data_IF_609897952978
#
_entry.id   IF_609897952978
#
_cell.length_a   1.000
_cell.length_b   1.000
_cell.length_c   1.000
_cell.angle_alpha   90.00
_cell.angle_beta   90.00
_cell.angle_gamma   90.00
#
_symmetry.space_group_name_H-M   'P 1'
#
loop_
_entity.id
_entity.type
_entity.pdbx_description
1 polymer ?
#
# COMPACT_ATOMS: atom_id res chain seq x y z
N UNK A 1 46.43 -43.54 -41.74
CA UNK A 1 45.24 -44.80 -40.88
C UNK A 1 45.76 -44.09 -39.61
N UNK A 2 45.28 -43.08 -38.96
CA UNK A 2 44.18 -43.44 -38.02
C UNK A 2 44.53 -44.59 -36.78
N UNK A 3 44.20 -44.10 -35.48
CA UNK A 3 42.94 -43.57 -34.52
C UNK A 3 43.28 -42.54 -33.57
N UNK A 4 42.92 -42.10 -33.16
CA UNK A 4 42.58 -41.46 -31.65
C UNK A 4 41.96 -42.21 -30.82
N UNK A 5 42.20 -42.24 -29.20
CA UNK A 5 41.38 -42.27 -28.36
C UNK A 5 41.29 -41.17 -27.60
N UNK A 6 40.49 -40.02 -27.74
CA UNK A 6 40.01 -39.06 -26.82
C UNK A 6 39.16 -39.83 -25.83
N UNK A 7 39.43 -39.31 -24.16
CA UNK A 7 39.29 -39.93 -22.97
C UNK A 7 38.75 -38.68 -22.96
N UNK A 8 37.00 -39.06 -22.45
CA UNK A 8 36.20 -38.09 -22.44
C UNK A 8 35.31 -38.39 -21.24
N UNK A 9 35.72 -37.52 -19.96
CA UNK A 9 35.28 -37.58 -18.44
C UNK A 9 33.90 -37.20 -18.56
N UNK A 10 33.16 -37.91 -17.76
CA UNK A 10 31.80 -37.44 -17.63
C UNK A 10 31.39 -37.02 -16.22
N UNK A 11 30.72 -35.86 -16.39
CA UNK A 11 29.82 -35.19 -15.32
C UNK A 11 29.03 -35.52 -14.67
N UNK A 12 28.78 -35.48 -13.40
CA UNK A 12 27.44 -36.00 -12.63
C UNK A 12 26.10 -34.71 -13.43
N UNK A 13 25.27 -35.55 -13.78
CA UNK A 13 24.34 -35.03 -14.20
C UNK A 13 23.37 -34.14 -12.99
N UNK A 14 23.00 -32.91 -12.87
CA UNK A 14 22.37 -32.28 -12.01
C UNK A 14 20.78 -33.01 -11.70
N UNK A 15 20.22 -33.23 -10.58
CA UNK A 15 18.76 -33.79 -10.68
C UNK A 15 17.94 -33.04 -11.95
N UNK A 16 16.80 -33.54 -12.59
CA UNK A 16 15.84 -33.27 -13.05
C UNK A 16 14.96 -32.99 -12.25
N UNK A 17 14.56 -32.00 -11.91
CA UNK A 17 13.67 -31.43 -11.53
C UNK A 17 12.23 -32.42 -12.13
N UNK A 18 11.60 -33.09 -12.02
CA UNK A 18 9.96 -33.74 -12.23
C UNK A 18 9.28 -33.04 -12.36
N UNK A 19 9.28 -31.99 -13.98
CA UNK A 19 7.61 -31.27 -14.30
C UNK A 19 6.94 -32.91 -14.33
N UNK A 20 5.78 -32.78 -13.92
CA UNK A 20 5.09 -34.02 -13.77
C UNK A 20 3.84 -33.10 -13.53
N UNK A 21 2.87 -32.58 -14.60
CA UNK A 21 1.30 -31.92 -14.49
C UNK A 21 0.58 -31.43 -13.31
N UNK A 22 1.60 -30.46 -12.87
CA UNK A 22 1.26 -29.11 -12.30
C UNK A 22 2.38 -28.26 -11.66
N UNK A 23 1.73 -26.93 -11.33
CA UNK A 23 2.67 -25.86 -10.89
C UNK A 23 4.14 -26.43 -10.40
N UNK A 24 5.37 -26.28 -10.60
CA UNK A 24 6.28 -26.30 -10.03
C UNK A 24 6.70 -25.90 -8.40
N UNK A 25 7.46 -26.77 -8.00
CA UNK A 25 7.53 -26.39 -6.12
C UNK A 25 7.81 -24.80 -6.02
N UNK A 26 8.43 -24.31 -6.90
CA UNK A 26 8.18 -22.57 -6.64
C UNK A 26 6.77 -21.72 -7.12
N UNK A 27 6.33 -22.10 -7.65
CA UNK A 27 4.65 -21.82 -8.08
C UNK A 27 3.67 -21.92 -7.36
N UNK A 28 3.77 -23.32 -6.40
CA UNK A 28 3.10 -23.70 -5.43
C UNK A 28 3.01 -22.86 -4.30
N UNK A 29 4.77 -22.73 -4.00
CA UNK A 29 4.93 -21.69 -2.61
C UNK A 29 4.34 -20.02 -2.76
N UNK A 30 4.54 -19.80 -3.79
CA UNK A 30 4.06 -18.58 -4.65
C UNK A 30 2.24 -18.55 -4.38
N UNK A 31 1.76 -19.54 -4.69
CA UNK A 31 0.30 -19.39 -4.53
C UNK A 31 0.00 -19.55 -3.19
N UNK A 32 0.65 -20.34 -2.41
CA UNK A 32 -0.20 -20.36 -1.08
C UNK A 32 0.62 -19.05 0.03
N UNK A 33 1.73 -18.36 -0.28
CA UNK A 33 2.00 -17.16 0.04
C UNK A 33 1.24 -15.90 -0.51
N UNK A 34 0.34 -15.89 -1.85
CA UNK A 34 -0.96 -15.33 -1.98
C UNK A 34 -2.23 -15.18 -1.44
N UNK A 35 -2.43 -16.98 -1.17
CA UNK A 35 -3.34 -17.26 -0.15
C UNK A 35 -3.63 -16.56 1.07
N UNK A 36 -2.42 -16.33 1.79
CA UNK A 36 -1.81 -16.48 3.06
C UNK A 36 -2.02 -14.73 3.06
N UNK A 37 -1.35 -13.96 1.97
CA UNK A 37 -1.93 -12.63 1.85
C UNK A 37 -3.45 -12.02 1.50
N UNK A 38 -4.32 -13.05 0.58
CA UNK A 38 -5.30 -12.37 0.90
C UNK A 38 -6.20 -12.44 2.03
N UNK A 39 -6.10 -13.64 2.61
CA UNK A 39 -6.67 -13.76 3.92
C UNK A 39 -6.05 -13.14 5.17
N UNK A 40 -4.81 -12.55 5.47
CA UNK A 40 -4.71 -11.59 5.97
C UNK A 40 -5.33 -10.17 5.57
N UNK A 41 -5.47 -9.93 4.42
CA UNK A 41 -6.15 -8.24 3.87
C UNK A 41 -7.73 -8.72 4.43
N UNK A 42 -8.35 -9.42 4.28
CA UNK A 42 -9.49 -10.28 4.43
C UNK A 42 -9.85 -9.84 6.43
N UNK A 43 -8.77 -10.35 7.11
CA UNK A 43 -9.19 -10.67 8.58
C UNK A 43 -8.42 -9.29 9.34
N UNK A 44 -7.43 -8.68 8.72
CA UNK A 44 -6.64 -7.88 9.48
C UNK A 44 -7.51 -6.30 9.23
N UNK A 45 -8.01 -6.14 7.86
CA UNK A 45 -8.98 -5.67 7.77
C UNK A 45 -10.49 -5.32 8.06
N UNK A 46 -10.96 -6.78 8.57
CA UNK A 46 -12.09 -6.57 8.96
C UNK A 46 -11.98 -7.32 10.42
N UNK A 47 -11.31 -7.08 11.02
CA UNK A 47 -10.95 -7.89 12.43
C UNK A 47 -9.56 -6.92 13.43
N UNK A 48 -9.39 -6.27 12.68
CA UNK A 48 -7.97 -5.68 13.23
C UNK A 48 -6.81 -6.64 13.93
N UNK A 49 -5.66 -6.33 13.78
CA UNK A 49 -4.20 -6.80 13.74
C UNK A 49 -4.26 -7.50 14.92
N UNK A 50 -4.86 -6.95 15.46
CA UNK A 50 -4.79 -7.78 17.40
C UNK A 50 -5.74 -8.54 17.85
N UNK A 51 -6.89 -8.58 16.92
CA UNK A 51 -8.00 -10.18 17.30
C UNK A 51 -7.11 -10.74 16.02
N UNK A 52 -6.42 -10.74 15.25
CA UNK A 52 -6.35 -12.04 14.47
C UNK A 52 -4.88 -13.05 14.63
N UNK A 53 -5.48 -14.07 14.91
CA UNK A 53 -4.31 -14.97 15.15
C UNK A 53 -3.60 -15.36 13.53
N UNK A 54 -2.18 -16.07 13.83
CA UNK A 54 -1.69 -17.09 12.83
C UNK A 54 -2.58 -18.19 12.64
N UNK A 55 -3.26 -19.00 13.39
CA UNK A 55 -4.26 -20.32 13.29
C UNK A 55 -5.40 -19.35 12.54
N UNK A 56 -5.97 -18.04 12.65
CA UNK A 56 -7.31 -17.79 11.87
C UNK A 56 -7.20 -16.99 10.54
N UNK A 57 -5.49 -17.13 10.15
CA UNK A 57 -5.18 -16.30 8.65
C UNK A 57 -4.74 -17.75 8.11
N UNK A 58 -4.12 -19.14 8.48
CA UNK A 58 -4.35 -20.30 8.33
C UNK A 58 -5.53 -21.27 7.47
N UNK A 59 -6.44 -21.15 8.84
CA UNK A 59 -8.42 -21.42 8.52
C UNK A 59 -8.40 -20.76 7.49
N UNK A 60 -8.79 -19.36 7.35
CA UNK A 60 -9.07 -18.49 6.11
C UNK A 60 -8.46 -18.97 4.71
N UNK A 61 -7.19 -19.13 4.59
CA UNK A 61 -6.38 -19.37 3.53
C UNK A 61 -6.34 -20.72 3.07
N UNK A 62 -7.14 -21.35 3.98
CA UNK A 62 -7.18 -23.31 4.11
C UNK A 62 -5.74 -23.80 3.56
N UNK A 63 -5.06 -23.33 4.60
CA UNK A 63 -3.89 -23.78 5.02
C UNK A 63 -3.37 -24.65 6.17
N UNK A 64 -2.68 -24.97 6.09
CA UNK A 64 -1.77 -25.68 7.38
C UNK A 64 -0.83 -24.43 8.17
N UNK A 65 -0.65 -24.15 9.48
CA UNK A 65 0.63 -23.42 10.22
C UNK A 65 2.23 -23.64 9.65
N UNK A 66 2.55 -24.91 9.08
CA UNK A 66 3.36 -24.96 8.19
C UNK A 66 3.52 -24.13 7.19
N UNK A 67 2.64 -24.04 6.19
CA UNK A 67 2.38 -23.24 5.11
C UNK A 67 2.56 -21.69 5.23
N UNK A 68 2.22 -21.21 6.31
CA UNK A 68 2.67 -19.82 7.28
C UNK A 68 3.86 -19.72 7.34
N UNK A 69 4.48 -20.80 8.28
CA UNK A 69 6.07 -20.33 8.45
C UNK A 69 7.07 -20.82 7.50
N UNK A 70 6.35 -21.30 6.03
CA UNK A 70 7.39 -21.23 5.15
C UNK A 70 7.40 -20.10 4.37
N UNK A 71 6.71 -19.26 4.82
CA UNK A 71 6.23 -17.94 4.30
C UNK A 71 6.44 -16.42 4.99
N UNK A 72 6.22 -16.81 6.05
CA UNK A 72 6.44 -15.80 7.07
C UNK A 72 6.76 -16.24 8.51
N UNK A 73 7.82 -15.56 9.26
CA UNK A 73 8.17 -16.21 10.76
C UNK A 73 7.01 -15.54 11.66
N UNK A 74 6.22 -14.76 11.44
CA UNK A 74 5.47 -14.34 12.61
C UNK A 74 4.58 -13.33 12.02
N UNK A 75 3.38 -12.99 12.47
CA UNK A 75 2.11 -11.96 12.00
C UNK A 75 2.19 -10.42 11.60
N UNK A 76 3.34 -10.06 12.21
CA UNK A 76 3.99 -9.03 11.81
C UNK A 76 4.39 -8.93 10.40
N UNK A 77 5.04 -9.51 10.10
CA UNK A 77 5.98 -10.28 8.72
C UNK A 77 4.93 -9.88 7.48
N UNK A 78 3.67 -10.72 7.80
CA UNK A 78 2.16 -11.08 6.96
C UNK A 78 1.79 -9.51 6.84
N UNK A 79 1.53 -9.35 8.08
CA UNK A 79 1.04 -7.36 8.22
C UNK A 79 1.69 -6.99 7.29
N UNK A 80 3.28 -6.82 7.86
CA UNK A 80 3.71 -5.64 6.72
C UNK A 80 3.73 -5.91 5.36
N UNK A 81 3.45 -7.16 4.99
CA UNK A 81 3.12 -7.19 3.65
C UNK A 81 2.01 -6.71 2.69
N UNK A 82 0.81 -7.18 3.88
CA UNK A 82 -0.44 -6.91 3.57
C UNK A 82 -0.57 -5.40 3.43
N UNK A 83 0.13 -4.40 4.53
CA UNK A 83 -0.09 -3.25 4.61
C UNK A 83 0.81 -2.66 3.22
N UNK A 84 1.88 -3.40 2.66
CA UNK A 84 2.72 -2.79 1.47
C UNK A 84 1.74 -2.97 0.40
N UNK A 85 1.07 -4.07 -0.16
CA UNK A 85 -0.29 -4.33 -0.99
C UNK A 85 -1.18 -3.32 -0.79
N UNK A 86 -1.60 -3.30 0.18
CA UNK A 86 -2.61 -1.94 0.20
C UNK A 86 -1.84 -0.70 -0.24
N UNK A 87 -1.10 -0.37 0.41
CA UNK A 87 -0.32 0.82 0.03
C UNK A 87 0.31 1.05 -1.41
N UNK A 88 0.41 0.19 -2.10
CA UNK A 88 0.64 -0.10 -3.55
C UNK A 88 -0.31 0.45 -4.62
N UNK A 89 -1.37 -0.63 -4.24
CA UNK A 89 -3.02 -0.58 -4.70
C UNK A 89 -3.37 1.01 -4.39
N UNK A 90 -3.14 1.98 -3.08
CA UNK A 90 -3.81 3.33 -3.62
C UNK A 90 -2.77 3.87 -4.01
N UNK A 91 -1.50 3.79 -4.20
CA UNK A 91 -0.52 5.02 -4.50
C UNK A 91 -0.77 4.67 -6.01
N UNK A 92 -1.01 3.47 -6.92
CA UNK A 92 -1.53 3.23 -7.88
C UNK A 92 -2.94 3.90 -8.85
N UNK A 93 -3.56 3.87 -7.89
CA UNK A 93 -4.95 4.40 -7.98
C UNK A 93 -4.85 6.07 -8.22
N UNK A 94 -3.90 6.67 -7.07
CA UNK A 94 -3.82 8.00 -6.64
C UNK A 94 -2.96 8.66 -8.19
N UNK A 95 -2.04 8.28 -8.51
CA UNK A 95 -1.06 8.62 -9.44
C UNK A 95 -1.72 8.50 -10.81
N UNK A 96 -2.42 7.07 -11.40
CA UNK A 96 -3.35 7.18 -12.28
C UNK A 96 -4.12 8.55 -12.39
N UNK A 97 -5.11 8.44 -11.66
CA UNK A 97 -5.56 9.92 -11.49
C UNK A 97 -5.44 11.07 -11.66
N UNK A 98 -4.28 11.54 -11.06
CA UNK A 98 -3.49 12.85 -10.87
C UNK A 98 -3.08 12.84 -12.27
N UNK A 99 -2.45 11.65 -13.25
CA UNK A 99 -2.03 11.80 -14.40
C UNK A 99 -2.89 12.55 -15.44
N UNK A 100 -4.02 11.44 -15.02
CA UNK A 100 -4.91 11.88 -16.22
C UNK A 100 -6.04 13.17 -16.37
N UNK A 101 -5.39 14.02 -14.75
CA UNK A 101 -6.10 15.24 -14.74
C UNK A 101 -5.19 16.44 -15.04
N UNK A 102 -3.87 16.05 -14.89
CA UNK A 102 -3.02 17.07 -15.53
C UNK A 102 -3.08 17.87 -17.09
N UNK A 103 -2.27 19.44 -16.76
CA UNK A 103 -1.79 19.81 -15.57
C UNK A 103 -2.20 20.93 -14.80
N UNK A 104 -3.75 20.79 -15.10
CA UNK A 104 -4.84 21.88 -13.88
C UNK A 104 -4.65 21.33 -12.65
N UNK A 105 -3.97 22.45 -11.69
CA UNK A 105 -4.34 21.90 -10.61
C UNK A 105 -4.61 20.96 -9.46
N UNK A 106 -6.20 22.24 -9.85
CA UNK A 106 -7.76 21.97 -9.10
C UNK A 106 -7.49 20.82 -9.55
N UNK A 107 -7.70 20.53 -10.77
CA UNK A 107 -8.28 18.98 -11.62
C UNK A 107 -7.64 17.76 -10.82
N UNK A 108 -5.73 17.83 -10.62
CA UNK A 108 -5.09 16.71 -10.14
C UNK A 108 -5.69 16.79 -8.76
N UNK A 109 -6.05 17.51 -8.05
CA UNK A 109 -6.10 17.32 -6.57
C UNK A 109 -7.46 16.81 -6.27
N UNK A 110 -8.49 17.09 -7.22
CA UNK A 110 -9.84 17.01 -6.98
C UNK A 110 -10.06 15.53 -7.60
N UNK A 111 -9.27 15.12 -8.94
CA UNK A 111 -9.26 13.13 -9.24
C UNK A 111 -8.40 12.47 -8.18
N UNK A 112 -7.08 13.42 -7.59
CA UNK A 112 -6.60 12.49 -6.73
C UNK A 112 -7.30 12.26 -5.27
N UNK A 113 -7.84 13.21 -4.95
CA UNK A 113 -9.00 12.61 -3.78
C UNK A 113 -10.24 12.03 -4.09
N UNK A 114 -10.69 12.39 -5.03
CA UNK A 114 -11.91 11.21 -5.39
C UNK A 114 -11.33 9.73 -5.74
N UNK A 115 -10.26 9.67 -6.58
CA UNK A 115 -9.48 7.98 -6.96
C UNK A 115 -9.64 7.67 -4.93
N UNK A 116 -8.97 8.29 -4.40
CA UNK A 116 -8.85 7.96 -3.03
C UNK A 116 -9.94 7.20 -1.85
N UNK A 117 -10.73 8.46 -2.17
CA UNK A 117 -11.90 8.06 -1.05
C UNK A 117 -13.15 6.92 -2.24
N UNK A 118 -13.14 6.69 -2.99
CA UNK A 118 -13.58 5.96 -4.14
C UNK A 118 -13.15 4.29 -3.86
N UNK A 119 -11.61 4.12 -3.60
CA UNK A 119 -10.62 3.47 -3.56
C UNK A 119 -10.95 2.99 -1.71
N UNK A 120 -11.46 3.62 -1.03
CA UNK A 120 -11.57 3.32 0.82
C UNK A 120 -13.20 2.79 0.09
N UNK A 121 -13.90 3.54 -0.38
CA UNK A 121 -15.12 3.18 0.03
C UNK A 121 -15.49 1.65 -0.96
N UNK A 122 -14.96 1.12 -1.83
CA UNK A 122 -15.23 -0.38 -2.63
C UNK A 122 -14.48 -1.43 -1.72
N UNK A 123 -13.30 -0.57 -0.97
CA UNK A 123 -12.19 -1.51 -0.03
C UNK A 123 -11.88 -0.98 1.20
N UNK A 124 -13.00 -0.61 2.06
CA UNK A 124 -13.13 -0.33 3.79
C UNK A 124 -11.44 -0.70 4.52
N UNK A 125 -11.51 -2.24 4.10
CA UNK A 125 -10.39 -2.79 4.39
C UNK A 125 -8.89 -1.94 4.20
N UNK A 126 -9.20 -1.33 3.37
CA UNK A 126 -7.87 -0.78 3.07
C UNK A 126 -7.36 0.33 4.22
N UNK A 127 -9.06 1.71 4.63
CA UNK A 127 -8.64 2.84 5.77
C UNK A 127 -8.26 1.63 6.85
N UNK A 128 -8.76 0.73 7.46
CA UNK A 128 -8.05 -0.08 8.37
C UNK A 128 -6.66 -0.47 8.33
N UNK A 129 -6.47 -1.14 8.03
CA UNK A 129 -5.04 -1.64 7.50
C UNK A 129 -3.73 -0.20 7.66
N UNK A 130 -4.16 0.96 6.46
CA UNK A 130 -3.36 1.59 6.14
C UNK A 130 -3.33 3.00 7.38
N UNK A 131 -4.32 3.63 8.07
CA UNK A 131 -4.81 4.46 8.81
C UNK A 131 -4.83 4.59 10.68
N UNK A 132 -5.12 2.78 10.42
CA UNK A 132 -5.90 2.62 11.90
C UNK A 132 -4.66 1.98 12.30
N UNK A 133 -4.15 0.96 11.59
CA UNK A 133 -3.66 -0.52 12.41
C UNK A 133 -2.29 -0.37 11.89
N UNK A 134 -1.71 0.01 10.87
CA UNK A 134 -0.66 0.21 10.97
C UNK A 134 0.65 1.42 11.62
N UNK A 135 -0.13 2.68 12.26
CA UNK A 135 0.22 3.02 13.48
C UNK A 135 0.44 2.33 14.27
N UNK A 136 -0.36 1.76 15.00
CA UNK A 136 -0.40 0.95 16.30
C UNK A 136 0.71 -0.42 15.96
N UNK A 137 0.83 -0.92 14.52
CA UNK A 137 2.36 -1.87 15.04
C UNK A 137 3.29 -1.43 14.46
N UNK A 138 3.83 -0.31 13.89
CA UNK A 138 4.75 0.65 13.75
C UNK A 138 5.41 0.53 15.68
N UNK A 139 4.09 1.40 16.06
CA UNK A 139 4.90 2.07 17.88
C UNK A 139 5.05 0.47 18.65
N UNK A 140 4.02 -0.30 18.66
CA UNK A 140 4.17 -1.62 18.98
C UNK A 140 5.70 -2.84 18.58
N UNK A 141 5.86 -2.75 17.42
CA UNK A 141 6.55 -3.86 17.42
C UNK A 141 8.14 -3.36 16.39
N UNK A 142 8.04 -1.85 16.50
CA UNK A 142 9.36 -1.17 15.52
C UNK A 142 9.63 -1.69 14.09
N UNK A 143 8.31 -1.48 13.35
CA UNK A 143 8.28 -1.95 12.23
C UNK A 143 9.46 -0.66 11.64
N UNK A 144 10.44 -0.69 10.91
CA UNK A 144 11.35 0.17 10.39
C UNK A 144 10.77 0.00 8.41
N UNK A 145 10.22 -0.58 7.88
CA UNK A 145 9.92 -0.86 6.85
C UNK A 145 8.12 -0.17 6.82
N UNK A 146 7.36 0.13 7.77
CA UNK A 146 6.37 0.64 7.88
C UNK A 146 6.69 2.15 7.83
N UNK A 147 7.55 2.51 8.97
CA UNK A 147 8.25 3.56 9.15
C UNK A 147 8.66 4.28 7.48
N UNK A 148 9.32 3.42 6.95
CA UNK A 148 10.16 4.17 5.85
C UNK A 148 8.82 4.58 4.71
N UNK A 149 8.24 3.34 4.80
CA UNK A 149 6.48 3.47 3.74
C UNK A 149 5.98 4.65 4.05
N UNK A 150 5.58 4.94 5.45
CA UNK A 150 5.10 6.53 6.24
C UNK A 150 6.07 7.73 5.27
N UNK A 151 7.04 7.51 5.53
CA UNK A 151 8.37 8.57 5.86
C UNK A 151 8.05 9.18 3.75
N UNK A 152 8.23 7.83 2.97
CA UNK A 152 8.09 8.14 1.43
C UNK A 152 6.91 8.64 1.20
N UNK A 153 5.78 8.40 1.42
CA UNK A 153 4.50 8.61 1.37
C UNK A 153 4.38 10.51 1.52
N UNK A 154 5.05 10.61 2.97
CA UNK A 154 5.31 12.20 3.19
C UNK A 154 5.63 13.32 2.19
N UNK A 155 7.08 12.59 1.38
CA UNK A 155 7.92 12.56 0.61
C UNK A 155 7.00 13.37 -1.01
N UNK A 156 6.06 11.90 -1.15
CA UNK A 156 5.53 12.34 -2.39
C UNK A 156 4.32 13.29 -2.20
N UNK A 157 3.59 13.62 -1.43
CA UNK A 157 2.97 14.54 -0.69
C UNK A 157 3.29 16.29 -0.59
N UNK A 158 5.18 16.06 -0.30
CA UNK A 158 5.59 16.97 -0.80
C UNK A 158 5.41 17.57 -1.83
N UNK A 159 6.12 16.81 -3.29
CA UNK A 159 6.45 16.71 -4.55
C UNK A 159 4.93 16.99 -5.41
N UNK A 160 4.00 16.31 -4.43
CA UNK A 160 2.81 17.12 -4.81
C UNK A 160 2.38 18.25 -4.95
N UNK A 161 2.58 18.97 -3.61
CA UNK A 161 2.10 20.30 -3.49
C UNK A 161 2.87 20.96 -3.67
N UNK A 162 4.82 20.89 -4.21
CA UNK A 162 5.17 21.56 -4.98
C UNK A 162 4.97 22.01 -6.18
N UNK A 163 4.19 21.13 -6.86
CA UNK A 163 3.80 21.01 -8.19
C UNK A 163 2.41 21.54 -8.74
N UNK A 164 1.45 21.36 -7.59
CA UNK A 164 0.14 22.49 -7.67
C UNK A 164 0.27 23.60 -6.96
N UNK A 165 1.46 23.76 -6.02
CA UNK A 165 0.83 25.12 -5.88
C UNK A 165 2.37 26.15 -5.91
N UNK A 166 2.35 26.36 -7.45
CA UNK A 166 4.04 26.98 -7.66
C UNK A 166 4.27 28.46 -6.75
N UNK A 167 3.60 29.29 -5.79
CA UNK A 167 4.29 29.98 -4.84
C UNK A 167 3.52 29.67 -3.49
N UNK A 168 3.96 28.38 -3.44
CA UNK A 168 4.35 27.61 -2.04
C UNK A 168 5.36 28.18 -1.29
N UNK A 169 5.43 28.00 0.56
CA UNK A 169 6.83 28.40 0.71
C UNK A 169 7.70 28.45 0.30
N UNK A 170 8.61 28.76 -0.02
CA UNK A 170 10.08 28.70 -0.52
C UNK A 170 11.10 27.61 0.57
N UNK A 171 11.09 28.02 1.56
CA UNK A 171 11.46 27.28 2.63
C UNK A 171 11.00 25.69 2.64
N UNK A 172 11.92 24.72 2.45
CA UNK A 172 11.66 22.82 2.71
C UNK A 172 11.18 22.70 3.77
N UNK A 173 11.46 23.56 4.82
CA UNK A 173 10.98 22.98 5.80
C UNK A 173 9.51 23.25 5.80
N UNK A 174 8.71 24.72 5.63
CA UNK A 174 7.58 24.90 5.77
C UNK A 174 6.36 24.22 4.75
N UNK A 175 7.00 24.33 3.63
CA UNK A 175 6.79 23.15 2.64
C UNK A 175 6.44 21.50 3.10
N UNK A 176 7.29 21.25 4.05
CA UNK A 176 7.37 19.87 4.97
C UNK A 176 6.41 19.64 6.06
N UNK A 177 5.99 21.16 6.59
CA UNK A 177 5.06 21.07 7.12
C UNK A 177 3.60 21.42 6.76
N UNK A 178 3.58 22.33 5.67
CA UNK A 178 2.19 21.93 4.95
C UNK A 178 1.75 20.69 4.37
N UNK A 179 2.93 19.76 3.98
CA UNK A 179 2.35 18.75 3.33
C UNK A 179 1.95 17.53 4.53
N UNK A 180 2.21 17.68 5.46
CA UNK A 180 2.32 16.77 6.74
C UNK A 180 0.66 17.42 7.54
N UNK A 181 0.31 18.45 7.06
CA UNK A 181 -0.77 19.28 7.62
C UNK A 181 -2.32 18.91 6.82
N UNK A 182 -1.72 18.60 5.85
CA UNK A 182 -2.49 18.38 4.77
C UNK A 182 -2.72 17.03 4.70
N UNK A 183 -1.95 16.04 4.29
CA UNK A 183 -1.92 14.67 5.03
C UNK A 183 -2.72 14.38 5.61
N UNK A 184 -2.94 15.27 6.95
CA UNK A 184 -3.46 14.63 8.49
C UNK A 184 -5.00 15.22 8.17
N UNK A 185 -5.19 16.64 8.54
CA UNK A 185 -6.65 16.94 7.35
C UNK A 185 -7.37 15.75 6.67
N UNK A 186 -6.63 14.90 5.68
CA UNK A 186 -7.66 14.11 4.73
C UNK A 186 -7.35 13.00 5.66
N UNK A 187 -6.37 12.39 6.37
CA UNK A 187 -6.66 11.16 6.83
C UNK A 187 -7.59 10.98 8.20
N UNK A 188 -7.97 12.67 8.89
CA UNK A 188 -8.39 12.46 10.31
C UNK A 188 -10.22 12.24 9.62
N UNK A 189 -10.20 12.74 8.23
CA UNK A 189 -11.81 13.13 7.51
C UNK A 189 -12.24 11.59 7.10
N UNK A 190 -10.80 10.82 6.61
CA UNK A 190 -11.19 9.79 5.88
C UNK A 190 -11.63 8.76 7.44
N UNK A 191 -10.35 8.23 8.68
CA UNK A 191 -10.68 7.85 9.30
C UNK A 191 -12.24 7.84 10.26
N UNK A 192 -12.75 8.84 10.48
CA UNK A 192 -14.03 9.54 10.93
C UNK A 192 -15.27 8.74 9.71
N UNK A 193 -14.80 9.00 8.46
CA UNK A 193 -16.40 9.02 7.77
C UNK A 193 -16.10 7.00 7.35
N UNK A 194 -14.68 6.49 7.14
CA UNK A 194 -14.85 5.02 7.83
C UNK A 194 -15.56 4.52 9.36
N UNK A 195 -15.14 4.97 9.98
CA UNK A 195 -15.70 4.69 11.37
C UNK A 195 -17.15 5.16 11.40
N UNK A 196 -17.30 6.05 10.84
CA UNK A 196 -18.77 6.69 10.75
C UNK A 196 -19.72 5.08 10.05
N UNK A 197 -19.42 4.20 9.25
CA UNK A 197 -19.50 3.38 8.49
C UNK A 197 -20.38 4.17 6.96
N UNK A 198 -19.57 5.28 6.77
CA UNK A 198 -19.92 5.99 5.16
C UNK A 198 -21.24 6.51 5.17
N UNK A 199 -21.44 7.32 6.90
CA UNK A 199 -22.88 8.21 6.90
C UNK A 199 -22.77 9.36 5.79
N UNK A 200 -21.80 9.77 5.45
CA UNK A 200 -21.94 11.16 4.98
C UNK A 200 -21.54 10.73 3.43
N UNK A 201 -22.30 11.59 2.62
CA UNK A 201 -22.15 11.41 0.87
C UNK A 201 -20.85 11.36 0.81
N UNK A 202 -20.22 10.31 -0.34
CA UNK A 202 -18.85 10.43 -0.79
C UNK A 202 -18.62 11.64 -1.93
N UNK A 203 -19.77 12.84 -1.56
CA UNK A 203 -19.23 14.18 -2.66
C UNK A 203 -19.41 15.05 -1.30
N UNK A 204 -19.70 14.87 -0.35
CA UNK A 204 -19.84 15.81 0.72
C UNK A 204 -18.02 15.94 1.33
N UNK A 205 -17.59 14.66 1.42
CA UNK A 205 -16.23 14.24 2.25
C UNK A 205 -15.44 14.49 1.16
N UNK A 206 -15.29 14.17 -0.27
CA UNK A 206 -14.71 15.46 -1.10
C UNK A 206 -15.05 16.91 -1.39
N UNK A 207 -15.84 17.02 -1.24
CA UNK A 207 -15.84 18.48 -1.22
C UNK A 207 -15.06 19.04 0.34
N UNK A 208 -15.18 17.91 1.54
CA UNK A 208 -14.75 18.64 2.53
C UNK A 208 -13.22 18.42 2.47
N UNK A 209 -12.59 17.45 1.84
CA UNK A 209 -11.27 17.20 1.36
C UNK A 209 -10.50 18.09 0.65
N UNK A 210 -11.48 18.50 -0.65
CA UNK A 210 -10.69 19.64 -1.72
C UNK A 210 -10.51 20.62 -0.63
N UNK A 211 -11.30 21.25 -0.19
CA UNK A 211 -11.29 22.28 0.59
C UNK A 211 -9.95 23.61 1.12
N UNK A 212 -9.92 22.60 1.44
CA UNK A 212 -8.07 23.26 1.94
C UNK A 212 -6.88 23.44 1.05
N UNK A 213 -6.79 22.49 0.33
CA UNK A 213 -6.16 22.69 -0.81
C UNK A 213 -6.20 23.63 -2.18
N UNK A 214 -7.77 23.14 -2.10
CA UNK A 214 -8.13 24.58 -3.22
C UNK A 214 -8.23 26.31 -2.89
N UNK A 215 -8.24 26.29 -1.42
CA UNK A 215 -8.38 27.46 -0.89
C UNK A 215 -6.44 28.12 -0.85
N UNK A 216 -5.56 27.10 -0.56
CA UNK A 216 -4.01 27.05 -0.98
C UNK A 216 -4.02 27.10 -1.66
N UNK A 217 -4.19 26.50 -3.23
CA UNK A 217 -4.07 26.74 -4.85
C UNK A 217 -4.54 28.27 -5.01
N UNK A 218 -5.79 28.90 -4.58
CA UNK A 218 -6.10 29.97 -4.64
C UNK A 218 -5.29 31.18 -4.00
N UNK A 219 -4.98 31.07 -3.12
CA UNK A 219 -4.11 32.08 -2.28
C UNK A 219 -2.33 32.08 -2.92
N UNK A 220 -1.80 31.64 -3.39
CA UNK A 220 -0.73 30.98 -3.67
C UNK A 220 -1.09 31.66 -5.14
N UNK A 221 -1.82 31.34 -5.94
CA UNK A 221 -2.34 31.97 -7.20
C UNK A 221 -2.60 33.88 -7.33
N UNK A 222 -3.14 34.11 -6.37
CA UNK A 222 -3.22 35.30 -6.44
C UNK A 222 -2.19 36.57 -6.06
N UNK A 223 -1.08 36.07 -5.11
CA UNK A 223 -0.03 36.76 -4.77
C UNK A 223 0.96 37.44 -6.08
N UNK A 224 0.57 37.53 -7.29
CA UNK A 224 1.09 38.09 -8.23
C UNK A 224 0.29 39.50 -8.62
#
# INVERSE_FOLDING_TARGET
MTISTDNVQKKPKAPKERQFKGLSLTERKEVRREKLIEAGIHLYGTNGFFSVTVKDVCNEAKLTERYFYESFKKSEELFQTVFLKMIEKMQNCLTQAVLMAAPVPTNMVTAGLSALLNAIKDDPRMARIIYIDAMLVQDLHNQATIQETLTQFDRIIQGFVMITMPNAPQSAEEVSLMATGLNGYVTHIIIRWVSEGFKQPLADVLSACCAVFLSFIETTSQKN
#
